data_IF_666645512151
#
_entry.id   IF_666645512151
#
_cell.length_a   1.000
_cell.length_b   1.000
_cell.length_c   1.000
_cell.angle_alpha   90.00
_cell.angle_beta   90.00
_cell.angle_gamma   90.00
#
_symmetry.space_group_name_H-M   'P 1'
#
loop_
_entity.id
_entity.type
_entity.pdbx_description
1 polymer ?
#
# COMPACT_ATOMS: atom_id res chain seq x y z
N UNK A 1 -12.99 57.08 -6.93
CA UNK A 1 -12.07 55.82 -6.10
C UNK A 1 -12.56 55.78 -4.48
N UNK A 2 -13.66 55.00 -4.33
CA UNK A 2 -14.19 54.88 -2.66
C UNK A 2 -13.50 54.27 -2.49
N UNK A 3 -13.13 54.23 -0.87
CA UNK A 3 -12.40 53.15 -0.29
C UNK A 3 -12.60 51.62 0.48
N UNK A 4 -13.74 51.99 -0.16
CA UNK A 4 -13.99 50.24 -1.00
C UNK A 4 -13.63 49.50 -1.83
N UNK A 5 -13.78 50.38 -2.92
CA UNK A 5 -12.81 50.31 -4.20
C UNK A 5 -11.46 50.11 -3.71
N UNK A 6 -10.81 50.86 -2.96
CA UNK A 6 -9.33 50.63 -2.49
C UNK A 6 -9.06 49.43 -2.20
N UNK A 7 -10.02 48.99 -0.79
CA UNK A 7 -9.75 48.13 0.05
C UNK A 7 -10.06 46.39 -0.74
N UNK A 8 -10.63 46.26 -1.80
CA UNK A 8 -11.33 45.37 -2.73
C UNK A 8 -9.73 44.91 -3.56
N UNK A 9 -9.08 45.92 -3.90
CA UNK A 9 -7.39 46.00 -5.09
C UNK A 9 -6.62 45.50 -4.34
N UNK A 10 -6.41 45.93 -2.87
CA UNK A 10 -5.36 45.53 -1.99
C UNK A 10 -5.92 43.82 -1.40
N UNK A 11 -7.18 43.62 -1.16
CA UNK A 11 -7.52 42.11 -1.00
C UNK A 11 -7.06 40.90 -2.48
N UNK A 12 -7.40 41.48 -3.78
CA UNK A 12 -7.19 41.18 -5.04
C UNK A 12 -5.45 40.80 -5.19
N UNK A 13 -4.53 41.72 -4.92
CA UNK A 13 -3.22 42.02 -5.32
C UNK A 13 -2.75 40.76 -3.99
N UNK A 14 -3.41 40.83 -3.12
CA UNK A 14 -2.67 39.86 -1.73
C UNK A 14 -2.89 38.21 -1.94
N UNK A 15 -4.24 38.14 -2.97
CA UNK A 15 -4.58 36.59 -3.65
C UNK A 15 -3.57 36.37 -4.78
N UNK A 16 -3.09 37.55 -5.17
CA UNK A 16 -1.94 37.29 -6.57
C UNK A 16 -0.60 36.81 -5.98
N UNK A 17 -0.38 37.42 -5.09
CA UNK A 17 0.84 37.14 -4.20
C UNK A 17 1.12 35.90 -3.79
N UNK A 18 -0.06 35.59 -3.05
CA UNK A 18 0.00 34.28 -2.43
C UNK A 18 -0.12 33.04 -3.21
N UNK A 19 -0.59 33.06 -4.73
CA UNK A 19 -1.08 31.88 -5.45
C UNK A 19 0.14 32.28 -6.33
N UNK A 20 0.91 33.33 -6.44
CA UNK A 20 2.49 33.36 -7.00
C UNK A 20 3.83 32.33 -5.90
N UNK A 21 3.25 32.66 -4.74
CA UNK A 21 4.79 32.18 -3.50
C UNK A 21 3.85 30.50 -3.65
N UNK A 22 2.69 29.88 -4.02
CA UNK A 22 2.54 28.29 -3.74
C UNK A 22 2.65 27.86 -5.11
N UNK A 23 3.08 28.93 -6.32
CA UNK A 23 2.92 28.15 -7.35
C UNK A 23 4.72 28.14 -7.82
N UNK A 24 5.56 29.13 -7.00
CA UNK A 24 6.94 28.85 -6.65
C UNK A 24 7.28 27.76 -5.37
N UNK A 25 6.83 27.56 -4.86
CA UNK A 25 7.00 26.52 -4.06
C UNK A 25 6.45 25.23 -4.79
N UNK A 26 5.62 25.09 -5.27
CA UNK A 26 5.18 23.66 -5.93
C UNK A 26 6.06 23.47 -7.20
N UNK A 27 6.77 24.87 -7.69
CA UNK A 27 7.96 24.39 -8.78
C UNK A 27 8.96 24.17 -8.35
N UNK A 28 9.10 24.66 -7.27
CA UNK A 28 10.60 24.07 -6.15
C UNK A 28 10.57 22.48 -5.68
N UNK A 29 9.35 22.09 -5.32
CA UNK A 29 9.18 20.98 -5.12
C UNK A 29 8.77 19.83 -6.42
N UNK A 30 8.87 20.03 -7.69
CA UNK A 30 8.06 19.30 -8.62
C UNK A 30 6.25 19.01 -8.83
N UNK A 31 6.08 19.43 -7.82
CA UNK A 31 4.26 19.44 -7.64
C UNK A 31 3.91 20.23 -9.15
N UNK A 32 4.35 20.19 -10.52
CA UNK A 32 3.84 21.44 -11.73
C UNK A 32 3.52 20.22 -12.40
N UNK A 33 2.45 19.87 -13.27
CA UNK A 33 2.29 19.42 -14.02
C UNK A 33 2.88 19.49 -15.28
N UNK A 34 3.30 19.24 -16.79
CA UNK A 34 3.54 19.22 -17.67
C UNK A 34 2.84 20.67 -18.53
N UNK A 35 2.05 21.19 -17.57
CA UNK A 35 1.29 22.23 -18.33
C UNK A 35 1.43 23.58 -17.26
N UNK A 36 1.94 23.21 -15.90
CA UNK A 36 2.57 24.01 -15.10
C UNK A 36 1.37 24.39 -14.18
N UNK A 37 0.35 23.45 -14.06
CA UNK A 37 -0.33 23.37 -13.13
C UNK A 37 0.43 23.04 -11.69
N UNK A 38 -0.37 23.82 -10.46
CA UNK A 38 -0.21 23.21 -9.45
C UNK A 38 -1.65 21.53 -8.87
N UNK A 39 -0.27 20.58 -9.19
CA UNK A 39 -1.15 19.31 -9.03
C UNK A 39 -1.14 19.21 -7.55
N UNK A 40 -1.93 18.99 -6.78
CA UNK A 40 -1.94 18.36 -5.43
C UNK A 40 -1.50 17.33 -5.14
N UNK A 41 -0.15 17.09 -4.62
CA UNK A 41 0.03 15.51 -3.76
C UNK A 41 -0.88 15.09 -3.32
N UNK A 42 -1.95 14.19 -3.63
CA UNK A 42 -3.06 13.11 -3.38
C UNK A 42 -1.80 12.08 -1.87
N UNK A 43 -1.97 12.30 -1.02
CA UNK A 43 -1.17 11.41 -0.02
C UNK A 43 -1.28 10.23 -0.01
N UNK A 44 -2.49 9.47 -1.10
CA UNK A 44 -2.45 8.06 -1.41
C UNK A 44 -1.92 7.80 -3.02
N UNK A 45 -1.59 8.87 -3.63
CA UNK A 45 -1.23 8.69 -4.83
C UNK A 45 0.19 8.08 -4.90
N UNK A 46 1.28 8.20 -4.44
CA UNK A 46 2.59 7.50 -3.94
C UNK A 46 1.91 5.84 -3.61
N UNK A 47 0.99 5.68 -2.59
CA UNK A 47 1.10 4.46 -2.32
C UNK A 47 0.16 3.71 -2.99
N UNK A 48 -0.63 4.36 -4.06
CA UNK A 48 -1.57 3.85 -4.81
C UNK A 48 -0.40 3.31 -6.50
N UNK A 49 0.58 3.66 -6.90
CA UNK A 49 1.46 3.29 -7.34
C UNK A 49 2.41 2.10 -6.54
N UNK A 50 2.14 1.85 -5.34
CA UNK A 50 2.48 0.18 -4.66
C UNK A 50 1.42 -0.50 -4.09
N UNK A 51 0.14 0.20 -4.74
CA UNK A 51 -0.61 -0.55 -4.62
C UNK A 51 -0.98 -2.32 -5.12
N UNK A 52 -0.37 -2.23 -6.38
CA UNK A 52 -0.73 -3.71 -6.99
C UNK A 52 0.71 -4.67 -6.66
N UNK A 53 1.36 -3.98 -5.67
CA UNK A 53 2.39 -5.28 -4.94
C UNK A 53 1.92 -6.12 -4.03
N UNK A 54 0.93 -5.07 -2.73
CA UNK A 54 0.57 -5.79 -1.47
C UNK A 54 -0.95 -6.36 -1.81
N UNK A 55 -1.56 -6.20 -3.29
CA UNK A 55 -2.60 -6.70 -3.72
C UNK A 55 -2.29 -8.30 -4.42
N UNK A 56 -1.68 -7.91 -5.48
CA UNK A 56 -0.69 -9.44 -5.84
C UNK A 56 -0.38 -10.38 -4.76
N UNK A 57 0.19 -10.17 -4.01
CA UNK A 57 0.24 -11.10 -2.50
C UNK A 57 -0.80 -11.29 -2.42
N UNK A 58 -1.92 -10.48 -1.52
CA UNK A 58 -3.13 -10.90 -0.88
C UNK A 58 -3.62 -11.99 -1.87
N UNK A 59 -3.92 -11.59 -3.43
CA UNK A 59 -4.45 -12.59 -4.37
C UNK A 59 -3.82 -14.14 -4.14
N UNK A 60 -2.03 -13.82 -4.48
CA UNK A 60 -1.33 -15.38 -4.12
C UNK A 60 -1.69 -16.40 -3.07
N UNK A 61 -1.65 -15.49 -1.90
CA UNK A 61 -2.14 -15.82 -0.40
C UNK A 61 -3.70 -16.21 -0.15
N UNK A 62 -4.39 -15.50 -0.92
CA UNK A 62 -6.20 -15.64 -0.43
C UNK A 62 -6.01 -16.78 -1.70
N UNK A 63 -5.86 -17.73 -2.42
CA UNK A 63 -5.87 -18.58 -3.44
C UNK A 63 -5.24 -19.40 -2.76
N UNK A 64 -4.32 -19.79 -2.06
CA UNK A 64 -3.98 -20.77 -1.47
C UNK A 64 -4.97 -21.15 0.16
N UNK A 65 -4.64 -20.61 0.41
CA UNK A 65 -5.56 -20.16 1.74
C UNK A 65 -6.78 -18.93 1.92
N UNK A 66 -8.37 -19.71 1.32
CA UNK A 66 -9.46 -18.64 1.36
C UNK A 66 -9.83 -18.19 2.44
N UNK A 67 -9.50 -19.08 3.55
CA UNK A 67 -9.82 -19.09 4.96
C UNK A 67 -9.24 -17.58 5.35
N UNK A 68 -8.20 -16.74 5.12
CA UNK A 68 -7.75 -15.94 5.70
C UNK A 68 -7.88 -14.26 4.49
N UNK A 69 -8.82 -14.87 3.69
CA UNK A 69 -9.53 -13.22 2.79
C UNK A 69 -9.51 -12.30 3.60
N UNK A 70 -10.40 -12.53 4.86
CA UNK A 70 -10.83 -11.14 5.96
C UNK A 70 -9.49 -10.46 6.08
N UNK A 71 -8.22 -10.77 6.53
CA UNK A 71 -7.04 -10.33 6.94
C UNK A 71 -6.55 -9.60 5.26
N UNK A 72 -7.19 -9.74 4.73
CA UNK A 72 -6.36 -9.21 2.80
C UNK A 72 -7.08 -8.23 2.33
N UNK A 73 -7.79 -7.40 2.91
CA UNK A 73 -8.80 -6.31 2.46
C UNK A 73 -7.94 -5.28 1.40
N UNK A 74 -8.80 -4.58 0.70
CA UNK A 74 -8.07 -3.37 0.11
C UNK A 74 -6.93 -2.39 0.85
N UNK A 75 -8.69 -2.25 1.93
CA UNK A 75 -7.76 -1.19 3.21
C UNK A 75 -6.13 -1.85 3.67
N UNK A 76 -6.33 -2.95 3.95
CA UNK A 76 -4.82 -3.39 4.40
C UNK A 76 -3.81 -3.66 3.55
N UNK A 77 -4.22 -3.94 1.95
CA UNK A 77 -3.32 -3.81 0.68
C UNK A 77 -2.88 -2.15 0.80
N UNK A 78 -3.75 -1.14 1.48
CA UNK A 78 -3.41 0.23 0.87
C UNK A 78 -2.77 0.61 2.13
N UNK A 79 -2.85 0.12 3.31
CA UNK A 79 -1.91 0.23 4.29
C UNK A 79 -0.50 -0.14 4.34
N UNK A 80 -0.51 -1.16 3.58
CA UNK A 80 1.07 -1.57 2.97
C UNK A 80 1.53 -1.54 2.26
N UNK A 81 1.09 -1.22 1.08
CA UNK A 81 1.71 -0.15 0.26
C UNK A 81 1.90 1.38 0.47
N UNK A 82 1.12 2.44 1.41
CA UNK A 82 1.69 3.68 2.23
C UNK A 82 3.10 3.39 3.01
N UNK A 83 2.75 1.72 4.44
CA UNK A 83 4.30 1.57 4.79
C UNK A 83 5.66 1.19 3.70
N UNK A 84 5.07 0.90 2.54
CA UNK A 84 6.40 1.06 1.53
C UNK A 84 6.91 1.83 0.83
N UNK A 85 6.10 3.34 0.72
CA UNK A 85 6.85 4.30 0.54
C UNK A 85 7.77 5.49 0.99
N UNK A 86 7.90 5.21 2.43
CA UNK A 86 9.19 5.55 2.81
C UNK A 86 10.65 4.74 2.60
N UNK A 87 10.04 3.39 2.96
CA UNK A 87 11.12 2.56 2.64
C UNK A 87 11.71 2.38 1.19
N UNK A 88 10.89 2.86 -0.21
CA UNK A 88 11.32 2.86 -1.31
C UNK A 88 12.20 3.97 -1.77
N UNK A 89 11.24 5.20 -0.89
CA UNK A 89 12.25 6.62 -1.22
C UNK A 89 13.70 6.79 -0.58
N UNK A 90 13.95 5.87 0.77
CA UNK A 90 14.97 5.57 1.54
C UNK A 90 15.92 4.77 0.58
N UNK A 91 15.79 3.88 -0.50
CA UNK A 91 16.31 3.33 -0.99
C UNK A 91 16.81 3.46 -2.87
N UNK A 92 15.83 4.64 -2.96
CA UNK A 92 16.22 5.42 -4.37
C UNK A 92 15.08 4.70 -5.18
N UNK A 93 14.27 3.46 -4.83
CA UNK A 93 13.50 3.00 -5.66
C UNK A 93 12.23 3.74 -6.03
N UNK A 94 12.60 4.82 -7.16
CA UNK A 94 11.86 5.76 -7.41
C UNK A 94 10.74 4.98 -8.41
N UNK A 95 9.10 4.30 -7.97
CA UNK A 95 8.22 3.75 -8.50
C UNK A 95 8.65 1.87 -8.60
N UNK A 96 7.99 1.16 -8.97
CA UNK A 96 7.50 -0.39 -9.27
C UNK A 96 8.78 -0.67 -10.17
N UNK A 97 9.08 -0.05 -10.84
CA UNK A 97 10.46 -0.61 -12.10
C UNK A 97 11.80 -0.41 -11.14
N UNK A 98 11.79 -0.21 -10.14
CA UNK A 98 13.23 -0.31 -9.10
C UNK A 98 13.39 -1.28 -8.07
N UNK A 99 13.28 -2.70 -8.60
CA UNK A 99 13.68 -3.72 -7.85
C UNK A 99 12.38 -4.44 -7.20
N UNK A 100 11.50 -5.21 -7.56
CA UNK A 100 10.42 -5.90 -6.99
C UNK A 100 10.75 -6.94 -6.10
N UNK A 101 11.82 -7.21 -6.22
CA UNK A 101 12.54 -8.56 -5.08
C UNK A 101 12.83 -8.61 -3.43
N UNK A 102 13.55 -7.30 -3.60
CA UNK A 102 13.47 -6.84 -2.33
C UNK A 102 12.13 -6.52 -1.42
N UNK A 103 10.94 -5.80 -2.20
CA UNK A 103 9.90 -5.47 -1.60
C UNK A 103 9.11 -6.45 -1.64
N UNK A 104 9.12 -7.54 -2.19
CA UNK A 104 8.69 -8.54 -1.44
C UNK A 104 9.27 -9.55 -0.24
N UNK A 105 10.24 -9.14 0.27
CA UNK A 105 10.96 -9.67 1.24
C UNK A 105 10.31 -8.74 2.40
N UNK A 106 10.37 -7.32 2.75
CA UNK A 106 10.50 -6.86 3.45
C UNK A 106 8.72 -6.54 3.97
N UNK A 107 8.22 -6.76 2.78
CA UNK A 107 6.81 -6.61 3.07
C UNK A 107 5.73 -7.95 3.76
N UNK A 108 6.50 -9.42 2.52
CA UNK A 108 5.95 -10.52 3.04
C UNK A 108 6.35 -11.30 4.95
N UNK A 109 7.20 -10.51 5.46
CA UNK A 109 7.29 -11.13 6.87
C UNK A 109 5.73 -10.59 7.64
N UNK A 110 5.69 -9.93 7.85
CA UNK A 110 4.12 -8.91 8.77
C UNK A 110 3.08 -9.66 8.01
N UNK A 111 3.04 -9.08 6.56
CA UNK A 111 1.77 -10.03 5.77
C UNK A 111 1.30 -10.85 5.88
N UNK A 112 2.42 -12.22 5.92
CA UNK A 112 2.56 -13.46 6.08
C UNK A 112 2.19 -14.41 7.16
N UNK A 113 1.57 -13.43 8.18
CA UNK A 113 1.85 -14.11 9.23
C UNK A 113 0.35 -15.08 9.61
N UNK A 114 -0.74 -14.21 9.29
CA UNK A 114 -2.43 -15.08 8.75
C UNK A 114 -1.79 -16.28 8.06
N UNK A 115 -1.36 -16.36 6.69
CA UNK A 115 -1.15 -17.19 6.24
C UNK A 115 -0.25 -18.42 6.59
N UNK A 116 0.92 -17.89 7.58
CA UNK A 116 1.60 -19.11 8.33
C UNK A 116 0.76 -19.37 9.21
N UNK A 117 0.09 -19.00 9.87
CA UNK A 117 -1.20 -19.51 11.26
C UNK A 117 -2.47 -20.70 10.62
N UNK A 118 -2.61 -20.73 9.72
CA UNK A 118 -3.17 -21.28 8.65
C UNK A 118 -2.94 -22.36 8.08
N UNK A 119 -1.35 -22.34 7.62
CA UNK A 119 -0.32 -23.54 7.38
C UNK A 119 -0.44 -24.44 7.99
N UNK A 120 0.39 -24.05 9.72
CA UNK A 120 0.41 -24.67 10.76
C UNK A 120 -0.82 -25.41 10.78
N UNK A 121 -2.24 -25.11 10.99
CA UNK A 121 -3.22 -25.71 11.57
C UNK A 121 -3.33 -26.23 10.75
N UNK A 122 -3.68 -26.19 8.86
CA UNK A 122 -3.72 -27.83 8.32
C UNK A 122 -2.64 -28.65 8.50
N UNK A 123 -1.38 -28.35 8.69
CA UNK A 123 -0.41 -29.38 8.75
C UNK A 123 -0.70 -30.20 9.79
N UNK A 124 -1.18 -29.97 10.67
CA UNK A 124 -1.78 -30.15 12.21
C UNK A 124 -2.83 -30.87 11.79
N UNK A 125 -3.46 -30.99 11.19
CA UNK A 125 -4.91 -31.04 10.91
C UNK A 125 -4.75 -32.37 9.99
N UNK A 126 -3.67 -32.26 8.73
CA UNK A 126 -2.97 -33.67 7.74
C UNK A 126 -3.00 -34.33 8.46
N UNK A 127 -1.66 -34.40 9.82
CA UNK A 127 -1.06 -34.86 10.57
C UNK A 127 -1.56 -36.08 11.56
N UNK A 128 -3.15 -35.33 12.28
CA UNK A 128 -4.17 -36.01 12.82
C UNK A 128 -4.77 -36.96 12.26
N UNK A 129 -5.23 -36.49 10.88
CA UNK A 129 -5.94 -37.10 10.23
C UNK A 129 -5.82 -38.39 9.50
N UNK A 130 -3.94 -38.14 9.66
CA UNK A 130 -3.03 -39.26 8.65
C UNK A 130 -2.63 -40.67 9.96
N UNK A 131 -2.58 -40.01 11.50
CA UNK A 131 -2.56 -40.74 12.51
C UNK A 131 -4.00 -41.69 12.93
N UNK A 132 -5.29 -40.57 12.62
CA UNK A 132 -6.12 -41.90 12.65
C UNK A 132 -6.65 -42.91 11.43
N UNK A 133 -6.09 -42.44 10.21
CA UNK A 133 -6.01 -43.33 9.32
C UNK A 133 -5.35 -44.45 9.23
N UNK A 134 -4.06 -44.67 10.35
CA UNK A 134 -3.37 -45.23 10.52
C UNK A 134 -3.68 -46.11 11.50
N UNK A 135 -4.37 -45.62 12.64
CA UNK A 135 -5.13 -46.35 13.91
C UNK A 135 -6.24 -46.83 13.38
N UNK A 136 -7.54 -46.38 12.48
CA UNK A 136 -8.15 -47.20 11.76
C UNK A 136 -7.86 -48.48 11.06
N UNK A 137 -6.94 -48.51 10.18
CA UNK A 137 -6.33 -49.29 9.05
C UNK A 137 -5.77 -50.55 9.97
N UNK A 138 -5.43 -49.99 11.37
CA UNK A 138 -4.41 -51.35 12.29
C UNK A 138 -5.42 -51.95 12.80
N UNK A 139 -6.35 -51.53 13.09
CA UNK A 139 -7.48 -52.18 13.59
C UNK A 139 -8.38 -53.31 13.61
N UNK A 140 -8.20 -53.48 11.77
CA UNK A 140 -9.17 -54.38 11.00
C UNK A 140 -7.82 -56.17 10.37
N UNK A 141 -6.83 -55.73 11.02
CA UNK A 141 -6.02 -57.33 10.27
C UNK A 141 -5.38 -57.73 11.86
N UNK A 142 -5.89 -58.86 12.70
CA UNK A 142 -5.86 -60.11 13.42
C UNK A 142 -6.68 -59.97 14.51
#
# INVERSE_FOLDING_TARGET
MTEQEAQALINAGGGIDAGEAAHAEAAATGMLDGRGQIVAEDPNAKAMEWFLVPKTVAWAITTIYPEVAEHYTDAKCLELAAAIVPVAEKYGLNGMGASPELMLVIGCIGFGAPAFIAHKARKKAEEEAAAKKEAEGGNGGR
#
